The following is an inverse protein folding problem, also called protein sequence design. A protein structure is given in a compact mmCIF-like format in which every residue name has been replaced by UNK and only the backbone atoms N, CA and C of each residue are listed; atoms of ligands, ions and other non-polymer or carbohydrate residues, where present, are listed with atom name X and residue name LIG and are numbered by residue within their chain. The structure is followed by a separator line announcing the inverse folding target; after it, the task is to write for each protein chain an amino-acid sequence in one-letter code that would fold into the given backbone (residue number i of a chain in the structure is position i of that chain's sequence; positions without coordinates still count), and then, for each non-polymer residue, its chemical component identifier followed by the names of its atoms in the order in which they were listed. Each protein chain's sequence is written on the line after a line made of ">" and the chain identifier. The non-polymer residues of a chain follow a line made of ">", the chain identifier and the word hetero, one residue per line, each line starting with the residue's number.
data_IF_788577813693
#
_entry.id   IF_788577813693
#
_cell.length_a   1.000
_cell.length_b   1.000
_cell.length_c   1.000
_cell.angle_alpha   90.00
_cell.angle_beta   90.00
_cell.angle_gamma   90.00
#
_symmetry.space_group_name_H-M   'P 1'
#
loop_
_entity.id
_entity.type
_entity.pdbx_description
1 polymer ?
#
# COMPACT_ATOMS: atom_id res chain seq x y z
N UNK A 1 17.14 -26.40 4.23
CA UNK A 1 17.05 -24.84 2.89
C UNK A 1 15.31 -25.13 2.15
N UNK A 2 15.03 -26.65 2.28
CA UNK A 2 13.40 -26.98 1.78
C UNK A 2 12.28 -26.59 2.83
N UNK A 3 12.59 -26.72 3.83
CA UNK A 3 11.63 -25.87 4.87
C UNK A 3 11.15 -24.51 4.60
N UNK A 4 11.69 -23.82 4.29
CA UNK A 4 11.05 -22.40 4.11
C UNK A 4 9.93 -22.60 3.01
N UNK A 5 10.50 -23.34 1.90
CA UNK A 5 9.41 -23.22 0.60
C UNK A 5 8.61 -23.95 0.78
N UNK A 6 8.46 -25.24 1.66
CA UNK A 6 7.46 -26.08 2.10
C UNK A 6 6.62 -25.34 3.13
N UNK A 7 7.33 -24.46 3.93
CA UNK A 7 6.81 -23.47 5.10
C UNK A 7 5.53 -22.63 4.08
N UNK A 8 5.98 -21.90 3.42
CA UNK A 8 5.63 -21.15 1.91
C UNK A 8 4.16 -21.73 1.82
N UNK A 9 4.40 -23.22 1.01
CA UNK A 9 3.39 -23.51 0.46
C UNK A 9 2.57 -24.26 1.38
N UNK A 10 2.49 -24.50 2.77
CA UNK A 10 1.66 -25.46 3.33
C UNK A 10 1.12 -24.68 4.52
N UNK A 11 1.41 -23.77 4.72
CA UNK A 11 1.21 -22.83 5.56
C UNK A 11 0.62 -21.62 4.95
N UNK A 12 0.21 -21.51 4.06
CA UNK A 12 -0.12 -19.96 3.50
C UNK A 12 -1.94 -21.03 2.68
N UNK A 13 -2.73 -19.73 3.15
CA UNK A 13 -4.17 -20.11 2.44
C UNK A 13 -4.52 -19.32 1.47
N UNK A 14 -3.54 -19.98 0.51
CA UNK A 14 -3.53 -19.64 -0.81
C UNK A 14 -5.05 -18.46 -1.70
N UNK A 15 -5.62 -19.19 -0.85
CA UNK A 15 -7.13 -17.91 -1.08
C UNK A 15 -6.99 -16.65 -0.72
N UNK A 16 -6.54 -16.78 0.55
CA UNK A 16 -6.09 -15.37 1.07
C UNK A 16 -5.01 -14.33 0.35
N UNK A 17 -3.74 -15.47 -0.04
CA UNK A 17 -2.77 -14.62 -0.79
C UNK A 17 -3.42 -14.08 -2.27
N UNK A 18 -4.33 -14.71 -2.76
CA UNK A 18 -5.11 -13.99 -3.95
C UNK A 18 -6.16 -13.17 -3.48
N UNK A 19 -6.05 -12.52 -2.56
CA UNK A 19 -7.50 -11.76 -2.32
C UNK A 19 -6.28 -10.94 -1.82
N UNK A 20 -5.23 -11.06 -1.25
CA UNK A 20 -3.82 -9.73 -1.19
C UNK A 20 -3.71 -8.93 -2.02
N UNK A 21 -3.80 -10.10 -3.40
CA UNK A 21 -3.19 -9.68 -4.67
C UNK A 21 -4.57 -9.09 -5.34
N UNK A 22 -5.40 -9.48 -5.52
CA UNK A 22 -6.40 -9.10 -5.81
C UNK A 22 -6.81 -7.41 -5.31
N UNK A 23 -6.65 -7.11 -4.00
CA UNK A 23 -6.57 -5.70 -3.20
C UNK A 23 -5.78 -5.03 -3.64
N UNK A 24 -4.60 -5.15 -3.59
CA UNK A 24 -3.07 -4.79 -4.24
C UNK A 24 -3.63 -4.29 -5.82
N UNK A 25 -4.05 -4.98 -6.58
CA UNK A 25 -4.29 -4.31 -8.18
C UNK A 25 -5.62 -3.42 -7.92
N UNK A 26 -6.80 -3.54 -7.00
CA UNK A 26 -7.53 -3.11 -6.91
C UNK A 26 -7.25 -1.28 -6.22
N UNK A 27 -6.22 -1.59 -5.16
CA UNK A 27 -5.77 -0.27 -4.73
C UNK A 27 -4.88 0.33 -4.95
N UNK A 28 -4.12 -0.49 -5.88
CA UNK A 28 -3.41 0.82 -7.09
C UNK A 28 -4.08 1.20 -8.48
N UNK A 29 -5.18 0.66 -9.07
CA UNK A 29 -6.38 1.40 -10.05
C UNK A 29 -6.62 2.64 -9.16
N UNK A 30 -7.67 2.12 -7.70
CA UNK A 30 -8.19 3.31 -6.98
C UNK A 30 -7.34 4.65 -7.07
N UNK A 31 -5.94 4.44 -6.59
CA UNK A 31 -5.22 5.61 -6.51
C UNK A 31 -4.81 5.87 -7.80
N UNK A 32 -4.48 5.33 -8.71
CA UNK A 32 -4.39 5.98 -10.24
C UNK A 32 -5.40 6.73 -10.81
N UNK A 33 -6.70 6.34 -10.77
CA UNK A 33 -7.80 7.45 -11.03
C UNK A 33 -7.79 8.66 -10.12
N UNK A 34 -7.56 9.32 -9.10
CA UNK A 34 -7.68 10.51 -8.71
C UNK A 34 -6.19 11.05 -8.94
N UNK A 35 -4.75 10.16 -9.78
CA UNK A 35 -3.67 11.07 -9.24
C UNK A 35 -3.77 11.72 -10.59
N UNK A 36 -4.56 10.72 -11.49
CA UNK A 36 -4.64 10.90 -13.32
C UNK A 36 -5.62 12.35 -12.88
N UNK A 37 -6.80 12.33 -12.92
CA UNK A 37 -7.53 13.77 -12.36
C UNK A 37 -7.06 14.50 -11.84
N UNK A 38 -5.71 14.20 -10.84
CA UNK A 38 -5.12 15.27 -10.31
C UNK A 38 -4.09 16.37 -11.17
N UNK A 39 -3.49 16.12 -12.21
CA UNK A 39 -3.10 16.44 -13.30
C UNK A 39 -3.58 17.34 -14.19
N UNK A 40 -4.74 16.80 -14.60
CA UNK A 40 -5.85 18.16 -15.01
C UNK A 40 -6.66 19.29 -14.63
N UNK A 41 -6.85 18.92 -13.11
CA UNK A 41 -7.22 20.07 -12.04
C UNK A 41 -6.65 21.40 -11.55
N UNK A 42 -7.14 22.39 -11.48
CA UNK A 42 -6.24 23.19 -10.59
C UNK A 42 -5.92 23.15 -9.65
N UNK A 43 -4.84 24.22 -8.80
CA UNK A 43 -4.07 23.95 -8.15
C UNK A 43 -4.74 23.17 -6.47
N UNK A 44 -6.17 24.29 -6.30
CA UNK A 44 -6.69 23.89 -5.19
C UNK A 44 -7.81 22.29 -5.39
N UNK A 45 -8.09 22.04 -6.57
CA UNK A 45 -8.63 20.94 -6.48
C UNK A 45 -7.72 19.96 -6.60
N UNK A 46 -6.58 20.27 -7.46
CA UNK A 46 -5.09 18.96 -7.15
C UNK A 46 -5.08 18.22 -5.92
N UNK A 47 -4.99 19.60 -4.62
CA UNK A 47 -4.79 18.78 -3.51
C UNK A 47 -5.96 18.21 -2.83
N UNK A 48 -7.04 17.81 -3.45
CA UNK A 48 -7.90 17.30 -3.01
C UNK A 48 -7.98 15.66 -3.74
N UNK A 49 -7.64 15.67 -5.20
CA UNK A 49 -7.58 14.63 -5.42
C UNK A 49 -5.93 13.72 -5.31
N UNK A 50 -4.70 14.14 -5.14
CA UNK A 50 -3.81 14.07 -4.40
C UNK A 50 -4.28 13.15 -3.13
N UNK A 51 -5.29 13.74 -2.18
CA UNK A 51 -5.89 13.68 -0.79
C UNK A 51 -6.40 11.95 -1.29
N UNK A 52 -7.03 11.89 -1.98
CA UNK A 52 -8.04 11.00 -2.46
C UNK A 52 -6.88 10.01 -2.70
N UNK A 53 -5.95 9.83 -3.79
CA UNK A 53 -4.84 9.24 -4.26
C UNK A 53 -4.22 9.00 -3.11
N UNK A 54 -3.74 9.17 -2.16
CA UNK A 54 -3.07 8.40 -1.31
C UNK A 54 -3.97 8.01 -0.06
N UNK A 55 -4.84 8.31 0.28
CA UNK A 55 -6.11 7.05 1.32
C UNK A 55 -6.49 6.24 0.22
N UNK A 56 -6.50 6.23 -1.04
CA UNK A 56 -6.77 4.82 -1.25
C UNK A 56 -5.71 4.00 -1.75
N UNK A 57 -4.42 4.67 -1.85
CA UNK A 57 -2.89 3.81 -1.85
C UNK A 57 -2.58 3.45 -0.18
N UNK A 58 -2.41 3.84 0.48
CA UNK A 58 -2.03 3.52 1.72
C UNK A 58 -3.25 2.72 2.36
N UNK A 59 -4.43 2.48 2.23
CA UNK A 59 -5.72 1.88 2.07
C UNK A 59 -4.95 0.45 1.50
N UNK A 60 -4.90 0.62 -0.02
CA UNK A 60 -4.37 -0.58 -0.25
C UNK A 60 -3.50 -1.33 0.20
N UNK A 61 -2.29 -0.50 0.32
CA UNK A 61 -1.34 -0.94 0.95
C UNK A 61 -1.27 -1.67 2.49
N UNK A 62 -1.78 -0.84 3.40
CA UNK A 62 -2.31 -1.79 4.42
C UNK A 62 -3.04 -3.11 4.54
N UNK A 63 -4.09 -3.17 3.88
CA UNK A 63 -5.21 -3.95 3.08
C UNK A 63 -4.07 -5.04 3.10
N UNK A 64 -2.90 -5.09 1.93
CA UNK A 64 -2.36 -6.17 1.55
C UNK A 64 -1.85 -6.73 2.30
N UNK A 65 -1.04 -6.08 3.17
CA UNK A 65 -0.12 -6.65 4.30
C UNK A 65 -1.08 -7.07 5.46
N UNK A 66 -2.04 -6.72 5.99
CA UNK A 66 -3.00 -7.39 6.83
C UNK A 66 -3.08 -8.64 6.09
N UNK A 67 -3.76 -9.04 5.21
CA UNK A 67 -4.36 -10.22 4.23
C UNK A 67 -3.19 -10.77 4.05
N UNK A 68 -2.03 -10.77 3.57
CA UNK A 68 -1.01 -11.50 3.77
C UNK A 68 -0.45 -12.16 5.07
N UNK A 69 -0.65 -11.33 6.27
CA UNK A 69 -0.14 -11.44 8.00
C UNK A 69 -1.34 -12.55 7.76
N UNK A 70 -2.79 -12.32 7.50
CA UNK A 70 -3.74 -13.65 7.91
C UNK A 70 -3.86 -14.94 6.89
N UNK A 71 -2.93 -14.71 5.94
CA UNK A 71 -3.08 -16.11 5.35
C UNK A 71 -1.94 -16.80 5.91
N UNK A 72 -0.89 -16.45 6.67
CA UNK A 72 0.17 -16.98 7.42
C UNK A 72 -0.24 -17.94 8.06
N UNK A 73 -0.39 -19.33 8.63
CA UNK A 73 -0.31 -20.15 9.41
C UNK A 73 0.56 -20.12 10.36
N UNK A 74 0.96 -19.39 11.44
CA UNK A 74 2.51 -19.68 11.94
C UNK A 74 2.36 -20.83 13.02
N UNK A 75 1.01 -21.54 13.56
CA UNK A 75 1.13 -22.37 14.67
C UNK A 75 0.99 -21.74 16.01
N UNK A 76 0.70 -20.83 16.02
CA UNK A 76 0.60 -20.24 17.44
C UNK A 76 -0.66 -18.86 16.86
N UNK A 77 -1.19 -19.04 17.88
CA UNK A 77 -2.17 -17.88 18.06
C UNK A 77 -1.44 -16.14 17.99
N UNK A 78 -2.21 -15.79 16.48
CA UNK A 78 -1.10 -14.23 16.39
C UNK A 78 -2.38 -13.40 16.69
N UNK A 79 -2.26 -12.57 17.82
CA UNK A 79 -3.07 -11.27 18.05
C UNK A 79 -2.90 -10.12 17.31
N UNK A 80 -3.73 -9.26 17.37
CA UNK A 80 -3.60 -8.10 16.99
C UNK A 80 -3.84 -7.06 17.58
N UNK A 81 -3.42 -6.41 18.09
CA UNK A 81 -3.83 -5.13 19.39
C UNK A 81 -4.78 -4.13 18.31
N UNK A 82 -5.78 -3.60 18.51
CA UNK A 82 -6.15 -2.65 17.57
C UNK A 82 -5.83 -1.34 17.34
N UNK A 83 -4.81 -1.16 18.85
CA UNK A 83 -3.97 0.30 18.36
C UNK A 83 -3.02 0.24 17.96
N UNK A 84 -2.17 -0.71 17.49
CA UNK A 84 -0.64 -0.79 16.36
C UNK A 84 -1.38 -0.48 15.89
N UNK A 85 -2.42 -1.86 15.08
CA UNK A 85 -3.03 -1.82 13.63
C UNK A 85 -3.78 -0.79 13.14
N UNK A 86 -4.03 0.52 14.28
CA UNK A 86 -4.93 1.30 13.72
C UNK A 86 -3.48 2.70 13.59
N UNK A 87 -2.34 2.42 14.00
CA UNK A 87 -1.05 3.19 14.02
C UNK A 87 -0.27 2.63 13.02
N UNK A 88 -0.54 1.12 12.35
CA UNK A 88 0.15 1.41 11.25
C UNK A 88 -0.49 1.49 9.75
N UNK A 89 -2.36 1.53 10.06
CA UNK A 89 -2.85 2.45 8.72
C UNK A 89 -2.44 3.62 9.05
N UNK A 90 -2.19 4.62 9.57
CA UNK A 90 -1.83 6.21 10.11
C UNK A 90 -0.89 6.31 9.68
N UNK A 91 0.23 5.33 9.97
CA UNK A 91 1.81 5.66 9.02
C UNK A 91 2.13 5.41 7.79
N UNK A 92 1.16 4.33 6.79
CA UNK A 92 1.10 3.71 5.63
C UNK A 92 -0.19 4.89 5.03
N UNK A 93 -0.87 5.31 5.35
CA UNK A 93 -1.48 6.83 4.46
C UNK A 93 -0.89 8.02 4.65
N UNK A 94 -0.19 7.75 5.88
CA UNK A 94 0.89 9.35 5.68
C UNK A 94 1.85 9.30 4.97
N UNK A 95 2.42 7.95 5.07
CA UNK A 95 3.60 7.21 4.21
C UNK A 95 3.53 7.68 2.45
N UNK A 96 2.15 7.39 2.44
CA UNK A 96 1.84 7.45 1.02
C UNK A 96 1.57 8.68 0.32
N UNK A 97 1.10 9.53 1.30
CA UNK A 97 0.72 10.73 0.87
C UNK A 97 2.30 11.75 0.67
N UNK A 98 3.24 11.53 1.24
CA UNK A 98 4.36 11.85 1.66
C UNK A 98 4.58 11.98 -0.07
N UNK A 99 5.35 10.10 0.26
CA UNK A 99 5.72 9.97 -1.36
C UNK A 99 4.93 10.37 -2.61
N UNK A 100 3.37 10.46 -3.06
CA UNK A 100 2.79 10.67 -3.72
C UNK A 100 3.12 12.83 -3.72
N UNK A 101 3.16 13.50 -2.95
CA UNK A 101 3.84 13.86 -3.30
C UNK A 101 4.78 14.78 -3.87
N UNK A 102 5.54 13.57 -3.39
CA UNK A 102 7.39 13.61 -3.97
C UNK A 102 7.46 13.59 -5.49
N UNK A 103 6.38 12.39 -6.05
CA UNK A 103 6.07 12.17 -7.06
C UNK A 103 5.66 13.14 -8.10
N UNK A 104 4.71 14.03 -7.55
CA UNK A 104 4.26 15.07 -8.06
C UNK A 104 4.82 16.37 -8.23
N UNK A 105 5.83 16.91 -7.57
CA UNK A 105 6.85 17.20 -7.81
C UNK A 105 7.16 17.77 -9.22
N UNK A 106 7.26 19.34 -10.11
CA UNK A 106 7.49 19.08 -11.48
C UNK A 106 8.66 18.76 -11.81
N UNK A 107 9.87 18.96 -10.84
CA UNK A 107 11.13 18.77 -10.64
C UNK A 107 12.15 17.87 -11.38
N UNK A 108 11.78 17.07 -12.43
CA UNK A 108 12.49 16.29 -13.74
C UNK A 108 11.91 14.82 -13.68
N UNK A 109 12.55 14.36 -14.81
CA UNK A 109 12.59 13.00 -15.25
C UNK A 109 12.65 12.01 -14.05
N UNK A 110 13.68 12.50 -12.88
CA UNK A 110 13.66 11.23 -11.65
C UNK A 110 12.57 11.37 -10.06
N UNK A 111 11.66 12.38 -10.65
CA UNK A 111 11.03 12.49 -9.55
C UNK A 111 9.76 11.22 -9.37
N UNK A 112 9.74 10.84 -10.14
CA UNK A 112 9.22 9.21 -10.22
C UNK A 112 9.52 8.05 -9.69
N UNK A 113 10.96 8.13 -9.87
CA UNK A 113 11.66 7.05 -9.22
C UNK A 113 11.83 7.41 -8.02
N UNK A 114 12.10 9.07 -7.39
CA UNK A 114 12.30 9.32 -6.22
C UNK A 114 10.91 9.02 -5.60
N UNK A 115 9.57 9.05 -5.94
CA UNK A 115 8.34 8.86 -5.57
C UNK A 115 8.48 7.36 -5.29
N UNK A 116 8.99 6.70 -6.21
CA UNK A 116 8.56 4.89 -6.10
C UNK A 116 9.39 4.37 -4.93
N UNK A 117 10.64 4.63 -4.89
CA UNK A 117 11.44 4.35 -3.80
C UNK A 117 11.31 4.93 -2.63
N UNK A 118 10.36 6.15 -2.15
CA UNK A 118 9.89 6.30 -0.85
C UNK A 118 9.00 5.45 -1.21
N UNK A 119 7.48 5.24 -1.99
CA UNK A 119 6.81 4.12 -2.01
C UNK A 119 7.05 3.05 -1.27
N UNK A 120 8.23 2.36 -1.67
CA UNK A 120 9.16 0.89 -1.50
C UNK A 120 9.43 0.54 -0.12
N UNK A 121 10.17 1.90 0.21
CA UNK A 121 10.59 2.31 1.49
C UNK A 121 9.88 1.93 2.94
N UNK A 122 8.25 2.49 2.64
CA UNK A 122 7.06 3.10 3.10
C UNK A 122 6.84 1.35 3.39
N UNK A 123 6.84 0.25 2.72
CA UNK A 123 6.22 -1.01 2.47
C UNK A 123 7.18 -1.81 3.28
N UNK A 124 8.65 -2.16 2.97
CA UNK A 124 9.50 -2.89 3.23
C UNK A 124 9.92 -2.63 5.30
#
# INVERSE_FOLDING_TARGET
>A
MFSVIACIRDNHDWRLVLAAAAVCLVGAMAAMLPLSRAQECDAGRRKLWIGASAFAFGTGVWATHFIAMLAYDGGMPIGYELGLTALSFLLSVVGSWAAILVASERRGRFSHIRGGVLMALGIA
#
